data_IF_432517985881
#
_entry.id   IF_432517985881
#
_cell.length_a   1.000
_cell.length_b   1.000
_cell.length_c   1.000
_cell.angle_alpha   90.00
_cell.angle_beta   90.00
_cell.angle_gamma   90.00
#
_symmetry.space_group_name_H-M   'P 1'
#
loop_
_entity.id
_entity.type
_entity.pdbx_description
1 polymer ?
#
# COMPACT_ATOMS: atom_id res chain seq x y z
N UNK A 1 -5.34 -34.31 -8.76
CA UNK A 1 -5.01 -32.80 -9.00
C UNK A 1 -6.33 -31.82 -9.16
N UNK A 2 -5.74 -31.10 -7.68
CA UNK A 2 -6.74 -30.27 -7.28
C UNK A 2 -7.26 -29.48 -8.71
N UNK A 3 -8.74 -29.60 -8.79
CA UNK A 3 -9.42 -28.62 -9.48
C UNK A 3 -9.80 -27.20 -9.01
N UNK A 4 -8.60 -26.21 -9.36
CA UNK A 4 -8.29 -25.19 -9.74
C UNK A 4 -9.58 -24.67 -10.12
N UNK A 5 -10.14 -24.44 -11.24
CA UNK A 5 -11.27 -23.82 -11.59
C UNK A 5 -12.64 -23.69 -10.61
N UNK A 6 -12.78 -24.22 -9.74
CA UNK A 6 -13.78 -23.79 -8.58
C UNK A 6 -13.01 -22.67 -7.66
N UNK A 7 -11.96 -21.97 -7.71
CA UNK A 7 -11.50 -21.05 -7.16
C UNK A 7 -11.14 -20.43 -7.70
N UNK A 8 -11.57 -19.67 -9.22
CA UNK A 8 -11.72 -18.28 -10.00
C UNK A 8 -12.26 -17.78 -9.46
N UNK A 9 -13.94 -18.05 -8.80
CA UNK A 9 -14.97 -17.24 -9.11
C UNK A 9 -14.34 -16.54 -7.40
N UNK A 10 -14.13 -16.84 -6.50
CA UNK A 10 -13.92 -16.55 -5.25
C UNK A 10 -12.00 -15.96 -5.59
N UNK A 11 -11.22 -16.09 -6.22
CA UNK A 11 -9.86 -15.14 -6.40
C UNK A 11 -10.38 -14.01 -6.95
N UNK A 12 -11.43 -14.29 -8.28
CA UNK A 12 -12.09 -12.77 -8.66
C UNK A 12 -12.29 -11.65 -7.86
N UNK A 13 -13.01 -12.03 -6.82
CA UNK A 13 -14.19 -11.45 -5.83
C UNK A 13 -12.91 -10.51 -4.99
N UNK A 14 -11.65 -11.92 -4.83
CA UNK A 14 -10.75 -11.25 -3.74
C UNK A 14 -9.65 -9.96 -4.45
N UNK A 15 -9.60 -10.33 -5.85
CA UNK A 15 -8.81 -9.30 -6.47
C UNK A 15 -9.71 -7.97 -6.69
N UNK A 16 -10.85 -8.05 -7.26
CA UNK A 16 -12.00 -7.40 -6.88
C UNK A 16 -12.03 -5.80 -6.04
N UNK A 17 -12.35 -7.08 -4.94
CA UNK A 17 -12.56 -6.34 -3.81
C UNK A 17 -11.35 -5.89 -3.04
N UNK A 18 -9.61 -6.28 -3.27
CA UNK A 18 -8.86 -5.48 -2.75
C UNK A 18 -8.28 -4.31 -3.80
N UNK A 19 -8.65 -4.03 -5.14
CA UNK A 19 -8.42 -3.27 -6.05
C UNK A 19 -9.47 -1.87 -5.53
N UNK A 20 -10.94 -1.95 -4.81
CA UNK A 20 -11.41 -1.25 -4.31
C UNK A 20 -10.71 -0.84 -3.24
N UNK A 21 -10.53 -1.80 -2.01
CA UNK A 21 -9.84 -0.99 -0.99
C UNK A 21 -8.68 -0.31 -1.00
N UNK A 22 -7.37 -0.67 -1.91
CA UNK A 22 -6.46 0.02 -2.31
C UNK A 22 -7.06 1.32 -3.39
N UNK A 23 -8.13 1.45 -3.68
CA UNK A 23 -8.44 2.89 -3.95
C UNK A 23 -9.00 4.05 -2.91
N UNK A 24 -9.57 3.38 -2.03
CA UNK A 24 -10.41 3.59 -1.03
C UNK A 24 -9.21 4.21 0.09
N UNK A 25 -7.99 3.82 0.01
CA UNK A 25 -6.67 3.46 0.66
C UNK A 25 -5.95 4.87 0.38
N UNK A 26 -6.17 5.08 -1.21
CA UNK A 26 -5.00 6.24 -2.17
C UNK A 26 -6.13 7.30 -1.21
N UNK A 27 -7.29 7.59 -1.69
CA UNK A 27 -8.34 8.47 -1.48
C UNK A 27 -8.40 9.00 0.37
N UNK A 28 -8.51 8.19 0.72
CA UNK A 28 -8.26 8.45 2.56
C UNK A 28 -6.54 8.70 2.60
N UNK A 29 -5.69 8.40 2.32
CA UNK A 29 -4.19 9.58 1.91
C UNK A 29 -3.93 10.71 1.67
N UNK A 30 -4.93 11.23 0.07
CA UNK A 30 -4.95 11.91 -0.37
C UNK A 30 -5.92 12.92 1.14
N UNK A 31 -6.99 12.70 1.26
CA UNK A 31 -7.52 13.53 2.06
C UNK A 31 -6.68 13.78 3.60
N UNK A 32 -6.07 12.54 3.60
CA UNK A 32 -4.98 13.00 5.34
C UNK A 32 -4.10 13.85 4.81
N UNK A 33 -3.94 14.38 3.62
CA UNK A 33 -3.02 15.04 3.27
C UNK A 33 -3.27 16.78 2.98
N UNK A 34 -4.84 16.70 3.17
CA UNK A 34 -5.51 18.06 2.95
C UNK A 34 -6.48 18.21 1.69
N UNK A 35 -6.32 17.13 0.75
CA UNK A 35 -7.35 17.05 -0.83
C UNK A 35 -8.31 17.94 -0.09
N UNK A 36 -9.04 18.09 0.92
CA UNK A 36 -10.34 18.59 1.25
C UNK A 36 -10.29 20.10 1.04
N UNK A 37 -9.01 20.81 1.07
CA UNK A 37 -8.35 22.08 1.78
C UNK A 37 -7.71 22.83 0.16
N UNK A 38 -7.37 22.12 -0.96
CA UNK A 38 -6.72 22.16 -2.05
C UNK A 38 -7.88 21.69 -3.20
N UNK A 39 -7.56 22.69 -4.37
CA UNK A 39 -8.34 22.34 -5.41
C UNK A 39 -7.89 21.17 -6.14
N UNK A 40 -8.07 19.94 -6.17
CA UNK A 40 -8.07 19.06 -7.15
C UNK A 40 -6.98 18.30 -6.77
N UNK A 41 -6.73 16.70 -7.38
CA UNK A 41 -5.49 15.97 -6.88
C UNK A 41 -4.32 16.85 -6.83
N UNK A 42 -4.06 17.79 -7.82
CA UNK A 42 -2.25 18.29 -8.58
C UNK A 42 -2.10 18.99 -7.38
N UNK A 43 -2.78 19.52 -6.82
CA UNK A 43 -3.03 20.94 -5.60
C UNK A 43 -2.53 20.13 -4.24
N UNK A 44 -3.26 18.83 -4.18
CA UNK A 44 -2.56 18.16 -3.28
C UNK A 44 -1.84 17.75 -3.34
N UNK A 45 -1.30 17.00 -4.32
CA UNK A 45 0.64 16.46 -4.14
C UNK A 45 1.38 17.70 -4.32
N UNK A 46 1.26 18.88 -4.67
CA UNK A 46 2.29 19.99 -4.30
C UNK A 46 1.87 20.16 -2.97
N UNK A 47 1.30 20.13 -2.22
CA UNK A 47 1.14 20.60 -0.75
C UNK A 47 1.96 19.07 -0.30
N UNK A 48 2.14 18.37 0.30
CA UNK A 48 2.54 16.96 0.36
C UNK A 48 3.92 17.37 0.15
N UNK A 49 4.29 17.83 -0.50
CA UNK A 49 5.74 18.02 -0.59
C UNK A 49 6.52 19.30 -0.25
N UNK A 50 5.43 20.85 -0.14
CA UNK A 50 5.96 21.84 -0.36
C UNK A 50 5.56 22.15 1.28
N UNK A 51 4.60 21.72 1.91
CA UNK A 51 3.54 22.07 3.15
C UNK A 51 2.87 20.80 3.52
N UNK A 52 3.20 19.67 4.04
CA UNK A 52 3.02 18.59 4.39
C UNK A 52 2.29 18.90 5.61
N UNK A 53 0.56 18.85 5.99
CA UNK A 53 -0.01 18.75 6.83
C UNK A 53 0.89 18.26 8.40
N UNK A 54 0.75 18.84 9.65
CA UNK A 54 1.10 18.63 10.32
C UNK A 54 0.60 17.06 11.15
N UNK A 55 1.86 16.36 11.66
CA UNK A 55 1.31 14.63 12.17
C UNK A 55 1.60 15.16 13.45
N UNK A 56 0.91 14.39 14.54
CA UNK A 56 1.55 14.60 15.70
C UNK A 56 2.14 12.88 16.42
N UNK A 57 2.67 12.62 17.39
CA UNK A 57 3.18 11.54 18.00
C UNK A 57 1.85 10.58 18.13
N UNK A 58 1.05 11.34 18.64
CA UNK A 58 -0.23 10.27 19.07
C UNK A 58 -0.75 9.41 18.05
N UNK A 59 -0.99 10.50 16.75
CA UNK A 59 -1.59 10.11 15.49
C UNK A 59 -1.10 9.59 14.89
N UNK A 60 0.68 9.16 15.08
CA UNK A 60 1.41 8.39 14.65
C UNK A 60 1.15 7.02 15.23
N UNK A 61 0.86 6.69 16.07
CA UNK A 61 0.92 5.17 17.14
C UNK A 61 -0.74 4.93 16.75
N UNK A 62 -1.84 5.62 16.59
CA UNK A 62 -3.12 5.47 15.62
C UNK A 62 -3.34 4.76 14.45
N UNK A 63 -2.37 5.37 13.35
CA UNK A 63 -2.24 5.34 12.27
C UNK A 63 -1.34 4.25 12.17
N UNK A 64 0.46 4.38 12.81
CA UNK A 64 1.16 3.06 12.38
C UNK A 64 0.54 1.54 12.77
N UNK A 65 0.25 1.65 13.56
CA UNK A 65 -0.89 0.19 14.11
C UNK A 65 -1.55 -0.61 13.49
N UNK A 66 -2.99 -0.26 12.95
CA UNK A 66 -3.53 -0.32 11.83
C UNK A 66 -3.46 -0.46 10.44
N UNK A 67 -1.73 0.17 10.07
CA UNK A 67 -1.10 0.10 8.71
C UNK A 67 -0.60 -0.88 8.76
N UNK A 68 0.18 -0.98 9.73
CA UNK A 68 1.37 -1.91 10.28
C UNK A 68 0.33 -3.26 10.10
N UNK A 69 -0.62 -3.50 10.94
CA UNK A 69 -1.52 -4.53 10.54
C UNK A 69 -2.10 -5.17 9.51
N UNK A 70 -2.68 -4.40 8.78
CA UNK A 70 -3.43 -4.39 7.67
C UNK A 70 -2.56 -4.62 6.34
N UNK A 71 -1.43 -3.90 6.29
CA UNK A 71 -0.45 -4.24 5.28
C UNK A 71 0.67 -5.47 5.26
N UNK A 72 0.29 -5.50 6.88
CA UNK A 72 0.85 -6.85 7.33
C UNK A 72 -0.36 -7.92 6.86
N UNK A 73 -1.33 -8.67 6.95
CA UNK A 73 -2.18 -9.11 6.54
C UNK A 73 -2.28 -9.39 5.44
N UNK A 74 -2.65 -7.87 4.75
CA UNK A 74 -2.28 -7.96 3.18
C UNK A 74 -1.47 -8.67 2.58
N UNK A 75 -0.38 -8.34 2.80
CA UNK A 75 1.14 -9.21 2.06
C UNK A 75 0.95 -10.37 2.55
N UNK A 76 0.59 -10.72 3.79
CA UNK A 76 0.65 -11.81 4.07
C UNK A 76 -0.14 -13.16 3.46
N UNK A 77 -1.28 -12.56 3.16
CA UNK A 77 -2.32 -13.74 2.58
C UNK A 77 -2.01 -13.50 0.96
N UNK A 78 -1.48 -12.57 0.19
CA UNK A 78 -1.30 -12.55 -1.11
C UNK A 78 0.14 -13.58 -1.00
N UNK A 79 0.95 -13.23 -0.02
CA UNK A 79 1.65 -14.31 -0.10
C UNK A 79 2.05 -15.73 0.43
N UNK A 80 0.83 -16.11 0.52
CA UNK A 80 0.16 -16.88 0.83
C UNK A 80 -0.53 -17.54 -0.12
N UNK A 81 -1.22 -17.40 -0.91
CA UNK A 81 -1.42 -17.11 -2.09
C UNK A 81 -0.46 -17.94 -3.64
N UNK A 82 0.44 -16.99 -3.38
CA UNK A 82 1.99 -17.52 -3.75
C UNK A 82 2.43 -18.18 -4.15
N UNK A 83 2.38 -19.15 -2.78
CA UNK A 83 2.89 -20.06 -2.33
C UNK A 83 2.32 -21.63 -3.16
N UNK A 84 0.95 -21.67 -3.45
CA UNK A 84 0.30 -22.42 -4.36
C UNK A 84 0.65 -21.84 -6.07
N UNK A 85 0.97 -20.73 -5.78
CA UNK A 85 1.64 -20.66 -7.38
C UNK A 85 2.21 -21.67 -8.37
N UNK A 86 1.64 -21.72 -9.90
CA UNK A 86 2.18 -23.06 -10.37
C UNK A 86 3.29 -22.04 -11.73
N UNK A 87 3.15 -20.89 -11.70
CA UNK A 87 3.41 -20.33 -13.01
C UNK A 87 5.01 -19.14 -12.79
N UNK A 88 4.57 -18.60 -11.26
CA UNK A 88 5.68 -18.09 -10.66
C UNK A 88 6.52 -18.52 -9.23
N UNK A 89 7.51 -18.54 -9.77
CA UNK A 89 8.56 -18.89 -8.70
C UNK A 89 8.31 -17.97 -7.46
N UNK A 90 8.66 -18.67 -6.24
CA UNK A 90 9.14 -18.31 -4.85
C UNK A 90 9.74 -16.87 -4.99
N UNK A 91 10.85 -17.38 -4.94
CA UNK A 91 11.52 -16.56 -4.65
C UNK A 91 11.52 -14.87 -5.68
N UNK A 92 10.59 -15.17 -6.51
CA UNK A 92 9.71 -13.76 -7.05
C UNK A 92 8.97 -13.07 -6.19
N UNK A 93 7.63 -14.22 -5.73
CA UNK A 93 7.30 -13.47 -4.91
C UNK A 93 7.44 -12.85 -3.65
N UNK A 94 8.94 -13.86 -3.03
CA UNK A 94 9.26 -12.91 -1.92
C UNK A 94 9.91 -11.83 -1.82
N UNK A 95 10.91 -11.27 -3.36
CA UNK A 95 11.40 -10.45 -3.10
C UNK A 95 10.25 -9.03 -3.45
N UNK A 96 8.97 -9.49 -4.30
CA UNK A 96 7.97 -8.73 -4.33
C UNK A 96 7.49 -8.19 -2.90
N UNK A 97 6.84 -9.24 -2.17
CA UNK A 97 6.62 -8.78 -0.94
C UNK A 97 7.82 -8.24 0.02
N UNK A 98 9.06 -8.62 -0.13
CA UNK A 98 10.02 -7.86 0.68
C UNK A 98 9.99 -6.22 0.51
N UNK A 99 10.06 -5.74 -0.62
CA UNK A 99 9.49 -4.80 -1.08
C UNK A 99 8.78 -3.79 -0.93
N UNK A 100 7.75 -4.11 -0.26
CA UNK A 100 6.33 -3.93 0.17
C UNK A 100 6.54 -3.51 0.74
N UNK A 101 7.12 -4.59 2.19
CA UNK A 101 7.56 -4.40 3.62
C UNK A 101 8.69 -3.10 3.86
N UNK A 102 9.17 -2.83 3.25
CA UNK A 102 10.36 -1.81 2.90
C UNK A 102 9.71 -0.85 2.20
N UNK A 103 9.20 -0.52 1.55
CA UNK A 103 8.18 1.04 1.35
C UNK A 103 7.60 1.35 2.61
N UNK A 104 6.21 0.25 3.13
CA UNK A 104 5.37 0.48 4.07
C UNK A 104 6.22 0.87 5.52
N UNK A 105 7.16 0.62 5.78
CA UNK A 105 8.42 1.12 6.61
C UNK A 105 8.56 2.29 6.40
N UNK A 106 9.41 2.72 5.04
CA UNK A 106 9.50 3.50 4.89
C UNK A 106 8.83 4.79 5.11
N UNK A 107 7.28 4.41 4.44
CA UNK A 107 6.41 5.28 4.55
C UNK A 107 5.53 5.54 6.06
N UNK A 108 5.62 4.67 6.92
CA UNK A 108 5.48 5.17 8.64
C UNK A 108 6.52 5.87 9.19
N UNK A 109 8.52 5.67 8.69
CA UNK A 109 9.61 6.83 9.23
C UNK A 109 9.12 8.21 8.40
N UNK A 110 8.55 8.16 7.32
CA UNK A 110 8.15 10.00 6.53
C UNK A 110 6.83 10.59 7.80
N UNK A 111 6.51 9.51 7.97
CA UNK A 111 5.37 10.36 8.76
C UNK A 111 6.11 10.47 10.27
N UNK A 112 6.91 9.96 11.03
CA UNK A 112 7.39 10.11 12.11
C UNK A 112 8.46 11.31 11.71
N UNK A 113 9.16 11.56 10.72
CA UNK A 113 10.01 12.47 10.61
C UNK A 113 8.95 14.14 10.06
N UNK A 114 7.87 13.88 9.40
CA UNK A 114 6.79 15.17 9.28
C UNK A 114 6.58 15.63 10.50
N UNK A 115 6.29 14.90 11.68
CA UNK A 115 5.96 14.97 12.76
C UNK A 115 7.42 15.43 13.70
N UNK A 116 8.08 15.31 13.29
CA UNK A 116 9.61 16.16 13.92
C UNK A 116 9.85 17.30 13.48
N UNK A 117 9.27 18.17 12.25
CA UNK A 117 8.92 19.11 11.47
C UNK A 117 9.85 19.07 10.13
N UNK A 118 10.37 17.58 9.66
CA UNK A 118 11.24 17.58 8.57
C UNK A 118 10.43 17.34 6.94
N UNK A 119 9.66 18.57 6.73
CA UNK A 119 9.46 18.85 5.38
C UNK A 119 9.42 18.22 3.93
N UNK A 120 10.93 17.86 3.84
CA UNK A 120 11.26 17.02 3.42
C UNK A 120 10.98 15.72 3.04
N UNK A 121 10.47 15.11 4.08
CA UNK A 121 9.73 13.56 4.29
C UNK A 121 8.44 13.36 3.45
N UNK A 122 7.81 14.89 3.53
CA UNK A 122 6.31 15.20 3.03
C UNK A 122 6.52 14.16 1.05
N UNK A 123 7.75 14.66 0.55
CA UNK A 123 7.68 13.82 -1.07
C UNK A 123 8.05 12.71 -0.95
N UNK A 124 9.20 11.73 0.35
CA UNK A 124 9.27 10.34 0.96
C UNK A 124 8.08 9.81 0.68
N UNK A 125 7.29 10.44 1.69
CA UNK A 125 6.13 9.70 2.34
C UNK A 125 4.91 9.57 0.77
N UNK A 126 5.15 10.79 -0.38
CA UNK A 126 4.03 10.21 -1.33
C UNK A 126 4.37 9.30 -2.35
N UNK A 127 6.11 9.38 -2.37
CA UNK A 127 6.76 8.21 -3.39
C UNK A 127 6.34 6.82 -2.86
N UNK A 128 6.88 6.84 -1.79
CA UNK A 128 6.82 5.71 -1.31
C UNK A 128 5.50 4.54 -1.17
N UNK A 129 4.55 5.81 -0.96
CA UNK A 129 2.69 5.49 -1.20
C UNK A 129 2.54 5.05 -2.43
N UNK A 130 3.27 6.15 -3.91
CA UNK A 130 3.04 5.51 -4.87
C UNK A 130 3.81 4.38 -5.60
N UNK A 131 4.82 4.45 -4.67
CA UNK A 131 5.55 3.16 -5.62
C UNK A 131 4.73 1.87 -4.71
N UNK A 132 4.67 1.88 -3.39
CA UNK A 132 3.62 0.73 -2.86
C UNK A 132 2.46 0.56 -3.63
N UNK A 133 1.68 0.90 -3.97
CA UNK A 133 0.72 1.06 -4.45
C UNK A 133 0.71 0.68 -5.96
N UNK A 134 2.00 0.92 -6.57
CA UNK A 134 2.05 0.08 -7.62
C UNK A 134 2.86 -1.46 -7.87
N UNK A 135 4.03 -1.33 -6.89
CA UNK A 135 4.29 -2.90 -6.87
C UNK A 135 2.93 -3.86 -5.93
N UNK A 136 2.09 -3.20 -4.93
CA UNK A 136 1.35 -3.74 -4.78
C UNK A 136 0.45 -4.58 -5.56
N UNK A 137 0.14 -3.54 -6.72
CA UNK A 137 -0.90 -4.00 -7.97
C UNK A 137 -0.09 -5.15 -8.96
N UNK A 138 0.93 -4.94 -9.01
CA UNK A 138 2.06 -6.16 -9.83
C UNK A 138 1.66 -7.62 -9.12
N UNK A 139 1.79 -7.39 -7.56
CA UNK A 139 1.25 -8.57 -6.70
C UNK A 139 0.21 -9.36 -6.75
N UNK A 140 -0.93 -8.41 -7.03
CA UNK A 140 -2.16 -8.50 -7.40
C UNK A 140 -2.06 -9.31 -8.87
N UNK A 141 -1.65 -9.04 -10.01
CA UNK A 141 -1.22 -8.84 -10.95
C UNK A 141 -0.72 -10.19 -11.30
N UNK A 142 0.26 -10.46 -9.92
CA UNK A 142 0.66 -12.49 -10.34
C UNK A 142 -0.04 -13.33 -9.70
N UNK A 143 -1.03 -13.29 -8.76
CA UNK A 143 -2.09 -13.66 -8.21
C UNK A 143 -3.23 -13.89 -9.23
N UNK A 144 -3.46 -13.08 -9.89
CA UNK A 144 -4.56 -13.63 -11.16
C UNK A 144 -3.58 -14.38 -11.99
N UNK A 145 -2.61 -14.16 -12.56
CA UNK A 145 -1.68 -15.11 -13.80
C UNK A 145 -1.01 -16.64 -13.20
N UNK A 146 -1.15 -16.70 -11.67
CA UNK A 146 -0.32 -17.73 -10.91
C UNK A 146 -1.36 -18.61 -11.06
N UNK A 147 -2.81 -18.61 -11.21
CA UNK A 147 -3.63 -19.99 -11.13
C UNK A 147 -4.20 -20.37 -12.66
#
# INVERSE_FOLDING_TARGET
MKKLSYFNIPIAYLLLYTVVILATGVWLFLLSQGLNSVEGITGALKKVISTPEPKSMHNLVEVATPHLFAMGMLIFVVAHFMLFSTKISQKVSLAVAMVLFILAFFNILSYGAIAFGLVASGGIKLLTMGVFVGVFLVLLGMVAVSL
#
